data_IF_214692942534
#
_entry.id   IF_214692942534
#
_cell.length_a   1.000
_cell.length_b   1.000
_cell.length_c   1.000
_cell.angle_alpha   90.00
_cell.angle_beta   90.00
_cell.angle_gamma   90.00
#
_symmetry.space_group_name_H-M   'P 1'
#
loop_
_entity.id
_entity.type
_entity.pdbx_description
1 polymer ?
#
# COMPACT_ATOMS: atom_id res chain seq x y z
N UNK A 1 -22.71 -39.29 -44.35
CA UNK A 1 -24.16 -39.31 -44.01
C UNK A 1 -24.18 -40.84 -44.03
N UNK A 2 -23.71 -41.77 -43.14
CA UNK A 2 -24.29 -43.14 -43.28
C UNK A 2 -24.07 -43.25 -42.03
N UNK A 3 -25.36 -42.79 -40.64
CA UNK A 3 -25.70 -43.44 -39.82
C UNK A 3 -26.58 -43.16 -38.92
N UNK A 4 -27.49 -42.87 -39.25
CA UNK A 4 -29.03 -42.68 -38.77
C UNK A 4 -29.92 -43.69 -39.29
N UNK A 5 -30.14 -44.82 -39.35
CA UNK A 5 -31.12 -45.89 -39.49
C UNK A 5 -30.39 -47.04 -38.81
N UNK A 6 -30.57 -47.13 -37.34
CA UNK A 6 -31.01 -47.82 -36.09
C UNK A 6 -31.67 -47.10 -35.08
N UNK A 7 -32.77 -46.60 -35.51
CA UNK A 7 -34.09 -46.07 -34.68
C UNK A 7 -35.22 -46.78 -34.91
N UNK A 8 -35.33 -48.01 -33.87
CA UNK A 8 -36.59 -48.14 -33.53
C UNK A 8 -37.85 -48.42 -34.38
N UNK A 9 -38.08 -49.60 -35.07
CA UNK A 9 -39.09 -50.09 -36.18
C UNK A 9 -39.69 -50.95 -35.07
N UNK A 10 -40.05 -50.69 -34.14
CA UNK A 10 -41.26 -52.34 -33.25
C UNK A 10 -42.49 -52.28 -34.57
N UNK A 11 -42.64 -53.61 -34.55
CA UNK A 11 -43.39 -54.45 -35.28
C UNK A 11 -44.36 -53.73 -34.70
N UNK A 12 -46.16 -53.74 -35.12
CA UNK A 12 -47.25 -53.34 -34.70
C UNK A 12 -47.61 -54.73 -34.20
N UNK A 13 -47.17 -55.79 -34.22
CA UNK A 13 -47.70 -57.30 -33.07
C UNK A 13 -46.33 -56.95 -31.60
N UNK A 14 -45.61 -56.63 -32.10
CA UNK A 14 -44.70 -55.97 -30.48
C UNK A 14 -45.44 -54.87 -29.84
N UNK A 15 -45.92 -53.69 -30.59
CA UNK A 15 -46.75 -53.10 -29.82
C UNK A 15 -47.93 -53.91 -29.07
N UNK A 16 -48.63 -54.44 -29.66
CA UNK A 16 -49.61 -55.24 -29.11
C UNK A 16 -49.54 -56.21 -28.11
N UNK A 17 -48.43 -56.77 -28.14
CA UNK A 17 -47.89 -57.45 -27.18
C UNK A 17 -47.26 -56.73 -25.83
N UNK A 18 -46.63 -55.89 -26.16
CA UNK A 18 -46.26 -54.59 -25.29
C UNK A 18 -47.60 -54.14 -24.14
N UNK A 19 -48.76 -53.93 -25.21
CA UNK A 19 -49.85 -53.41 -24.64
C UNK A 19 -50.67 -54.89 -23.72
N UNK A 20 -50.49 -56.08 -24.01
CA UNK A 20 -51.15 -56.80 -23.27
C UNK A 20 -50.36 -57.19 -21.98
N UNK A 21 -49.03 -57.65 -22.18
CA UNK A 21 -48.32 -57.79 -20.94
C UNK A 21 -48.44 -56.34 -20.06
N UNK A 22 -48.49 -55.26 -20.47
CA UNK A 22 -48.36 -53.84 -19.38
C UNK A 22 -49.61 -53.83 -19.28
N UNK A 23 -50.72 -54.34 -19.92
CA UNK A 23 -52.11 -54.46 -19.14
C UNK A 23 -52.18 -55.43 -18.09
N UNK A 24 -51.61 -56.89 -18.04
CA UNK A 24 -51.66 -57.96 -16.79
C UNK A 24 -50.96 -57.42 -15.52
N UNK A 25 -49.61 -56.61 -16.29
CA UNK A 25 -48.86 -55.95 -15.03
C UNK A 25 -49.39 -54.89 -14.21
N UNK A 26 -50.24 -54.09 -15.27
CA UNK A 26 -50.77 -53.21 -14.62
C UNK A 26 -52.09 -53.58 -13.50
N UNK A 27 -53.33 -54.79 -14.02
CA UNK A 27 -54.10 -55.28 -13.54
C UNK A 27 -53.35 -55.90 -12.22
N UNK A 28 -52.12 -56.39 -12.49
CA UNK A 28 -51.46 -56.94 -10.67
C UNK A 28 -51.01 -55.82 -10.16
N UNK A 29 -50.66 -55.12 -10.21
CA UNK A 29 -50.00 -53.65 -9.67
C UNK A 29 -51.60 -52.79 -9.05
N UNK A 30 -52.57 -53.00 -10.20
CA UNK A 30 -53.85 -52.12 -9.76
C UNK A 30 -54.37 -53.06 -8.76
N UNK A 31 -54.46 -53.87 -8.53
CA UNK A 31 -54.48 -55.09 -7.29
C UNK A 31 -53.67 -54.87 -5.97
N UNK A 32 -52.52 -54.75 -6.26
CA UNK A 32 -51.65 -54.57 -5.23
C UNK A 32 -52.03 -53.26 -4.91
N UNK A 33 -52.04 -52.28 -5.37
CA UNK A 33 -51.79 -50.45 -4.89
C UNK A 33 -53.53 -50.15 -4.46
N UNK A 34 -54.45 -50.60 -4.90
CA UNK A 34 -55.88 -51.02 -4.40
C UNK A 34 -55.59 -51.10 -2.59
N UNK A 35 -54.82 -51.84 -2.12
CA UNK A 35 -54.30 -52.75 -0.84
C UNK A 35 -55.63 -54.05 -0.99
N UNK A 36 -55.91 -54.56 -2.06
CA UNK A 36 -56.68 -55.69 -2.05
C UNK A 36 -56.41 -56.71 -0.78
N UNK A 37 -54.74 -56.55 -0.61
CA UNK A 37 -54.37 -57.60 0.33
C UNK A 37 -54.91 -57.03 1.72
N UNK A 38 -55.03 -56.02 2.08
CA UNK A 38 -55.73 -55.39 3.12
C UNK A 38 -57.45 -55.65 3.18
N UNK A 39 -58.10 -55.54 1.94
CA UNK A 39 -59.41 -55.64 1.93
C UNK A 39 -59.94 -57.24 1.67
N UNK A 40 -59.37 -58.07 1.19
CA UNK A 40 -59.35 -59.63 1.54
C UNK A 40 -58.94 -60.13 2.95
N UNK A 41 -58.41 -59.12 3.92
CA UNK A 41 -58.36 -59.38 5.09
C UNK A 41 -59.56 -58.83 6.33
N UNK A 42 -60.57 -58.15 5.67
CA UNK A 42 -61.78 -57.28 6.09
C UNK A 42 -62.80 -58.56 6.39
N UNK A 43 -63.12 -58.53 7.22
CA UNK A 43 -64.74 -59.34 7.60
C UNK A 43 -65.29 -58.94 6.56
N UNK A 44 -66.46 -60.05 5.72
CA UNK A 44 -67.51 -59.88 4.51
C UNK A 44 -68.28 -58.74 4.44
N UNK A 45 -69.03 -58.60 5.88
CA UNK A 45 -69.25 -57.18 6.11
C UNK A 45 -68.50 -55.66 5.56
N UNK A 46 -67.39 -55.54 6.16
CA UNK A 46 -66.28 -54.87 6.59
C UNK A 46 -66.17 -54.76 4.99
N UNK A 47 -66.28 -55.25 4.22
CA UNK A 47 -65.58 -55.46 2.03
C UNK A 47 -66.91 -54.54 1.59
N UNK A 48 -68.34 -55.05 1.86
CA UNK A 48 -69.36 -54.58 1.61
C UNK A 48 -69.70 -53.17 1.91
N UNK A 49 -69.40 -52.73 3.29
CA UNK A 49 -69.41 -51.49 3.73
C UNK A 49 -68.45 -50.45 2.65
N UNK A 50 -67.24 -50.77 2.58
CA UNK A 50 -66.12 -50.19 1.72
C UNK A 50 -66.15 -50.44 0.23
N UNK A 51 -66.89 -51.37 0.20
CA UNK A 51 -67.41 -51.25 -1.19
C UNK A 51 -68.71 -50.00 -2.29
N UNK A 52 -69.92 -50.02 -1.01
CA UNK A 52 -70.24 -49.06 -1.04
C UNK A 52 -70.09 -47.63 -0.17
N UNK A 53 -69.38 -47.57 0.46
CA UNK A 53 -68.55 -46.16 0.43
C UNK A 53 -67.93 -45.60 -0.68
N UNK A 54 -67.22 -46.21 -1.38
CA UNK A 54 -66.39 -45.31 -2.85
C UNK A 54 -67.11 -44.59 -3.55
N UNK A 55 -66.93 -43.45 -4.07
CA UNK A 55 -67.41 -42.52 -4.33
C UNK A 55 -66.59 -43.26 -6.24
N UNK A 56 -67.53 -42.18 -6.78
CA UNK A 56 -66.66 -42.89 -8.68
C UNK A 56 -65.17 -41.88 -8.41
N UNK A 57 -65.62 -40.63 -7.66
CA UNK A 57 -64.10 -39.66 -6.94
C UNK A 57 -63.07 -40.44 -6.61
N UNK A 58 -63.58 -41.25 -6.40
CA UNK A 58 -62.52 -42.07 -4.96
C UNK A 58 -61.89 -42.96 -6.02
N UNK A 59 -62.56 -43.56 -6.75
CA UNK A 59 -62.11 -44.44 -8.01
C UNK A 59 -61.64 -43.76 -8.60
N UNK A 60 -61.76 -42.80 -9.44
CA UNK A 60 -61.18 -41.86 -10.09
C UNK A 60 -59.44 -40.94 -9.92
N UNK A 61 -59.54 -40.58 -8.57
CA UNK A 61 -58.09 -40.34 -7.87
C UNK A 61 -57.54 -41.80 -7.93
N UNK A 62 -57.62 -43.02 -7.70
CA UNK A 62 -57.28 -44.54 -7.11
C UNK A 62 -56.88 -44.42 -8.74
N UNK A 63 -57.57 -44.90 -9.92
CA UNK A 63 -56.62 -44.95 -10.85
C UNK A 63 -55.97 -43.80 -11.31
N UNK A 64 -55.86 -42.68 -11.15
CA UNK A 64 -55.08 -41.80 -11.50
C UNK A 64 -53.38 -41.94 -10.71
N UNK A 65 -53.80 -42.33 -9.22
CA UNK A 65 -52.77 -42.40 -9.05
C UNK A 65 -51.76 -44.02 -9.22
N UNK A 66 -52.60 -44.98 -9.77
CA UNK A 66 -52.29 -46.17 -10.04
C UNK A 66 -51.49 -45.94 -11.69
N UNK A 67 -51.94 -44.65 -12.47
CA UNK A 67 -51.86 -44.32 -13.68
C UNK A 67 -49.90 -43.64 -13.63
N UNK A 68 -50.05 -43.10 -12.24
CA UNK A 68 -49.11 -42.02 -11.87
C UNK A 68 -47.92 -42.88 -11.85
N UNK A 69 -48.08 -43.99 -10.63
CA UNK A 69 -47.17 -45.09 -10.49
C UNK A 69 -46.29 -45.88 -11.59
N UNK A 70 -47.51 -46.45 -12.47
CA UNK A 70 -47.23 -46.74 -13.58
C UNK A 70 -46.64 -46.21 -14.64
N UNK A 71 -46.44 -45.01 -14.59
CA UNK A 71 -45.61 -44.20 -15.28
C UNK A 71 -44.30 -43.81 -14.99
N UNK A 72 -44.51 -44.27 -13.57
CA UNK A 72 -43.00 -43.85 -12.47
C UNK A 72 -42.21 -45.26 -13.12
N UNK A 73 -42.96 -45.86 -12.67
CA UNK A 73 -41.90 -47.63 -12.37
C UNK A 73 -41.61 -47.59 -14.27
N UNK A 74 -42.56 -47.29 -15.30
CA UNK A 74 -41.93 -47.64 -16.42
C UNK A 74 -40.61 -46.31 -17.13
N UNK A 75 -40.67 -45.77 -16.22
CA UNK A 75 -39.55 -44.25 -16.66
C UNK A 75 -38.29 -44.79 -15.65
N UNK A 76 -39.04 -45.22 -14.72
CA UNK A 76 -37.32 -46.14 -13.59
C UNK A 76 -36.99 -47.13 -14.29
N UNK A 77 -37.60 -48.42 -14.74
CA UNK A 77 -37.17 -49.13 -16.01
C UNK A 77 -36.47 -48.74 -17.30
N UNK A 78 -37.21 -47.55 -17.87
CA UNK A 78 -36.29 -47.47 -18.93
C UNK A 78 -34.72 -46.52 -18.44
N UNK A 79 -34.72 -46.05 -17.38
CA UNK A 79 -33.34 -45.62 -16.96
C UNK A 79 -32.23 -46.57 -16.63
N UNK A 80 -32.87 -47.61 -15.37
CA UNK A 80 -32.55 -48.48 -15.40
C UNK A 80 -31.71 -49.65 -16.68
N UNK A 81 -32.52 -49.74 -17.33
CA UNK A 81 -32.31 -50.30 -19.10
C UNK A 81 -30.85 -49.70 -19.45
N UNK A 82 -31.32 -48.85 -19.54
CA UNK A 82 -30.34 -47.68 -20.87
C UNK A 82 -29.42 -47.28 -19.63
N UNK A 83 -28.98 -47.48 -18.19
CA UNK A 83 -27.84 -47.68 -17.92
C UNK A 83 -27.21 -48.84 -17.96
N UNK A 84 -27.54 -50.12 -17.91
CA UNK A 84 -27.37 -50.98 -17.55
C UNK A 84 -26.86 -51.38 -19.28
N UNK A 85 -26.99 -51.02 -19.96
CA UNK A 85 -26.86 -51.32 -21.32
C UNK A 85 -25.43 -50.66 -21.71
N UNK A 86 -25.09 -49.58 -21.00
CA UNK A 86 -23.91 -48.36 -21.49
C UNK A 86 -23.21 -49.37 -20.30
N UNK A 87 -23.19 -49.77 -19.20
CA UNK A 87 -22.31 -50.36 -18.31
C UNK A 87 -22.17 -51.79 -17.98
N UNK A 88 -23.50 -52.31 -17.84
CA UNK A 88 -22.92 -53.65 -17.91
C UNK A 88 -24.22 -54.39 -18.59
N UNK A 89 -23.87 -54.88 -20.11
CA UNK A 89 -24.93 -55.43 -20.95
C UNK A 89 -25.34 -56.50 -19.87
N UNK A 90 -24.49 -57.53 -19.77
CA UNK A 90 -24.39 -59.26 -19.27
C UNK A 90 -25.59 -59.46 -17.75
N UNK A 91 -25.79 -58.05 -17.18
CA UNK A 91 -27.25 -58.05 -16.49
C UNK A 91 -28.64 -57.66 -16.89
N UNK A 92 -28.61 -57.97 -18.56
CA UNK A 92 -29.54 -57.65 -19.26
C UNK A 92 -30.50 -59.09 -19.92
N UNK A 93 -29.06 -59.81 -19.95
CA UNK A 93 -29.48 -61.39 -20.80
C UNK A 93 -30.63 -61.88 -19.98
N UNK A 94 -30.63 -61.80 -18.99
CA UNK A 94 -31.77 -62.90 -18.36
C UNK A 94 -33.12 -62.54 -18.09
N UNK A 95 -32.77 -61.17 -18.12
CA UNK A 95 -34.25 -60.43 -18.68
C UNK A 95 -34.97 -60.71 -19.98
N UNK A 96 -33.77 -60.70 -21.15
CA UNK A 96 -34.44 -60.60 -22.47
C UNK A 96 -35.00 -62.24 -22.23
N UNK A 97 -33.96 -63.06 -21.68
CA UNK A 97 -34.54 -64.35 -21.99
C UNK A 97 -35.73 -64.85 -20.93
N UNK A 98 -36.54 -64.02 -19.93
CA UNK A 98 -37.86 -64.14 -19.36
C UNK A 98 -38.63 -63.81 -20.50
N UNK A 99 -38.35 -62.19 -20.97
CA UNK A 99 -39.42 -61.70 -21.90
C UNK A 99 -39.70 -62.60 -23.01
N UNK A 100 -38.79 -63.24 -23.46
CA UNK A 100 -39.14 -63.94 -25.02
C UNK A 100 -39.89 -65.47 -24.47
N UNK A 101 -39.26 -65.73 -22.87
CA UNK A 101 -40.25 -67.28 -22.52
C UNK A 101 -41.24 -66.62 -21.74
N UNK A 102 -42.00 -65.58 -21.77
CA UNK A 102 -43.53 -64.93 -20.99
C UNK A 102 -43.90 -64.91 -22.21
N UNK A 103 -43.54 -64.34 -23.58
CA UNK A 103 -43.66 -64.12 -24.90
C UNK A 103 -44.38 -65.50 -25.72
N UNK A 104 -43.84 -66.58 -25.12
CA UNK A 104 -44.12 -68.13 -25.44
C UNK A 104 -44.95 -68.67 -24.94
N UNK A 105 -45.48 -68.37 -23.75
CA UNK A 105 -46.41 -69.10 -22.86
C UNK A 105 -47.41 -68.22 -23.32
N UNK A 106 -47.30 -66.38 -23.48
CA UNK A 106 -49.05 -66.32 -24.10
C UNK A 106 -49.23 -67.02 -24.97
N UNK A 107 -48.36 -67.22 -26.08
CA UNK A 107 -48.78 -68.11 -27.15
C UNK A 107 -49.36 -69.83 -27.38
N UNK A 108 -49.18 -70.25 -25.99
CA UNK A 108 -49.17 -71.64 -25.71
C UNK A 108 -50.59 -71.64 -24.66
N UNK A 109 -51.21 -70.81 -23.44
CA UNK A 109 -52.38 -70.23 -22.82
C UNK A 109 -53.69 -70.50 -23.65
N UNK A 110 -53.66 -70.08 -24.66
CA UNK A 110 -54.60 -70.13 -25.76
C UNK A 110 -55.12 -71.18 -26.18
N UNK A 111 -54.49 -72.62 -25.64
CA UNK A 111 -54.26 -74.02 -26.71
C UNK A 111 -54.66 -74.79 -25.77
N UNK A 112 -55.12 -74.89 -24.22
CA UNK A 112 -55.77 -75.32 -23.44
C UNK A 112 -56.67 -74.93 -22.71
N UNK A 113 -57.94 -75.58 -23.25
CA UNK A 113 -58.95 -75.96 -22.64
C UNK A 113 -58.72 -77.72 -23.72
N UNK A 114 -59.33 -78.52 -23.11
CA UNK A 114 -59.44 -79.69 -23.95
C UNK A 114 -58.32 -80.16 -23.79
N UNK A 115 -57.70 -80.91 -23.19
CA UNK A 115 -57.43 -82.85 -23.71
C UNK A 115 -56.96 -83.49 -22.27
N UNK A 116 -57.57 -84.36 -21.68
CA UNK A 116 -56.74 -85.25 -20.97
C UNK A 116 -55.82 -86.13 -21.51
N UNK A 117 -54.67 -86.43 -20.47
CA UNK A 117 -54.03 -87.40 -20.82
C UNK A 117 -52.40 -87.60 -21.58
N UNK A 118 -51.90 -87.83 -20.11
CA UNK A 118 -50.47 -88.92 -20.97
C UNK A 118 -49.14 -88.18 -20.59
N UNK A 119 -48.48 -87.75 -19.63
CA UNK A 119 -46.97 -88.04 -19.11
C UNK A 119 -46.34 -89.24 -20.15
N UNK A 120 -45.16 -88.60 -20.44
CA UNK A 120 -43.83 -89.37 -20.88
C UNK A 120 -42.62 -88.53 -20.61
N UNK A 121 -42.12 -89.01 -19.52
CA UNK A 121 -40.96 -88.54 -18.76
C UNK A 121 -39.70 -89.00 -20.46
N UNK A 122 -39.23 -87.88 -20.08
CA UNK A 122 -37.23 -88.27 -21.08
C UNK A 122 -36.37 -87.67 -20.41
N UNK A 123 -35.50 -88.83 -19.96
CA UNK A 123 -34.87 -88.53 -19.53
C UNK A 123 -33.68 -87.54 -20.13
N UNK A 124 -32.17 -86.88 -19.49
CA UNK A 124 -31.09 -87.15 -19.80
C UNK A 124 -30.59 -85.41 -20.40
N UNK A 125 -29.86 -85.25 -19.26
CA UNK A 125 -28.21 -84.32 -19.60
C UNK A 125 -28.24 -83.35 -18.37
N UNK A 126 -27.20 -84.05 -17.44
CA UNK A 126 -26.33 -83.03 -16.54
C UNK A 126 -24.99 -82.51 -17.34
N UNK A 127 -24.70 -81.10 -16.70
CA UNK A 127 -23.51 -80.70 -17.21
C UNK A 127 -23.35 -79.44 -15.99
N UNK A 128 -22.18 -79.61 -15.62
CA UNK A 128 -21.55 -78.98 -13.61
C UNK A 128 -20.55 -78.29 -13.94
N UNK A 129 -20.75 -77.10 -13.83
CA UNK A 129 -19.66 -75.97 -13.23
C UNK A 129 -19.48 -74.76 -14.08
N UNK A 130 -19.13 -73.49 -12.99
CA UNK A 130 -19.33 -73.09 -11.58
C UNK A 130 -18.78 -71.96 -12.02
N UNK A 131 -18.90 -71.03 -11.12
CA UNK A 131 -17.86 -69.66 -10.55
C UNK A 131 -18.52 -68.25 -11.39
N UNK A 132 -19.42 -67.44 -10.63
CA UNK A 132 -18.78 -66.24 -9.79
C UNK A 132 -19.98 -65.73 -9.31
N UNK A 133 -18.41 -65.37 -7.92
CA UNK A 133 -18.61 -64.30 -6.88
C UNK A 133 -19.83 -63.59 -6.50
N UNK A 134 -20.83 -64.12 -5.12
CA UNK A 134 -21.57 -63.44 -4.63
C UNK A 134 -20.29 -62.50 -3.84
N UNK A 135 -21.43 -60.98 -3.71
CA UNK A 135 -20.72 -59.87 -2.95
C UNK A 135 -22.00 -60.27 -1.80
N UNK A 136 -21.03 -60.59 -0.47
CA UNK A 136 -22.09 -61.05 0.94
C UNK A 136 -22.66 -59.68 1.21
N UNK A 137 -23.50 -59.37 1.46
CA UNK A 137 -24.18 -58.83 2.30
C UNK A 137 -24.96 -59.42 3.93
N UNK A 138 -24.62 -58.85 4.60
CA UNK A 138 -24.39 -59.54 5.79
C UNK A 138 -25.40 -59.84 6.42
N UNK A 139 -26.01 -61.07 7.12
CA UNK A 139 -26.72 -61.36 7.79
C UNK A 139 -26.51 -61.04 9.15
N UNK A 140 -27.88 -59.73 9.21
CA UNK A 140 -28.44 -59.74 10.67
C UNK A 140 -29.97 -60.42 10.96
N UNK A 141 -30.31 -60.85 11.41
CA UNK A 141 -31.28 -61.89 12.28
C UNK A 141 -32.61 -60.98 12.70
N UNK A 142 -33.69 -61.42 11.44
CA UNK A 142 -34.99 -60.69 12.24
C UNK A 142 -35.84 -62.07 12.20
N UNK A 143 -36.89 -62.70 12.92
CA UNK A 143 -37.90 -63.82 12.95
C UNK A 143 -39.03 -63.09 12.11
N UNK A 144 -39.42 -63.97 11.23
CA UNK A 144 -41.33 -63.90 10.76
C UNK A 144 -41.60 -63.11 10.89
N UNK A 145 -41.49 -61.89 9.21
CA UNK A 145 -42.37 -61.36 9.23
C UNK A 145 -42.87 -61.98 7.68
N UNK A 146 -44.43 -61.88 7.76
CA UNK A 146 -45.03 -62.21 6.86
C UNK A 146 -44.28 -61.59 5.61
N UNK A 147 -44.34 -61.94 3.81
CA UNK A 147 -43.60 -61.90 2.82
C UNK A 147 -44.27 -60.34 2.63
N UNK A 148 -43.77 -59.27 3.03
CA UNK A 148 -44.10 -57.75 2.95
C UNK A 148 -43.99 -57.97 0.97
N UNK A 149 -44.66 -57.35 0.49
CA UNK A 149 -44.61 -57.51 -1.10
C UNK A 149 -43.35 -56.73 -1.61
N UNK A 150 -42.70 -57.32 -2.15
CA UNK A 150 -41.41 -57.41 -3.06
C UNK A 150 -41.65 -55.59 -3.40
N UNK A 151 -40.70 -54.43 -3.15
CA UNK A 151 -41.14 -53.16 -3.49
C UNK A 151 -40.29 -53.05 -4.48
N UNK A 152 -41.18 -53.14 -5.82
CA UNK A 152 -40.53 -53.15 -7.19
C UNK A 152 -39.60 -52.07 -7.42
N UNK A 153 -39.90 -51.23 -6.26
CA UNK A 153 -38.98 -49.39 -7.08
C UNK A 153 -37.97 -48.97 -6.56
N UNK A 154 -37.13 -48.67 -7.35
CA UNK A 154 -35.44 -48.62 -6.62
C UNK A 154 -35.32 -48.07 -6.02
N UNK A 155 -34.14 -47.89 -4.97
CA UNK A 155 -33.95 -47.18 -3.72
C UNK A 155 -33.42 -45.72 -4.11
N UNK A 156 -33.99 -44.84 -3.72
CA UNK A 156 -33.40 -43.53 -3.56
C UNK A 156 -31.74 -43.25 -4.21
N UNK A 157 -31.09 -44.17 -3.35
CA UNK A 157 -29.59 -44.00 -3.21
C UNK A 157 -29.51 -44.43 -4.47
N UNK A 158 -29.95 -45.35 -5.48
CA UNK A 158 -29.41 -46.44 -6.12
C UNK A 158 -30.11 -45.19 -7.69
N UNK A 159 -30.88 -44.34 -7.61
CA UNK A 159 -31.35 -43.51 -8.40
C UNK A 159 -30.60 -42.68 -8.34
N UNK A 160 -30.19 -41.58 -7.33
CA UNK A 160 -28.67 -40.87 -7.11
C UNK A 160 -27.71 -41.04 -8.07
N UNK A 161 -27.16 -42.49 -7.56
CA UNK A 161 -25.67 -43.49 -8.16
C UNK A 161 -26.12 -42.95 -9.08
N UNK A 162 -27.26 -43.79 -10.04
CA UNK A 162 -27.25 -43.83 -11.68
C UNK A 162 -26.93 -42.19 -11.75
N UNK A 163 -28.22 -41.63 -11.94
CA UNK A 163 -28.20 -40.05 -11.85
C UNK A 163 -26.86 -39.30 -12.16
N UNK A 164 -26.25 -39.26 -10.75
CA UNK A 164 -24.70 -38.73 -11.07
C UNK A 164 -23.55 -39.38 -11.72
N UNK A 165 -23.71 -40.67 -12.09
CA UNK A 165 -23.13 -41.67 -13.22
C UNK A 165 -22.97 -40.93 -14.29
N UNK A 166 -24.23 -41.05 -14.81
CA UNK A 166 -25.08 -40.74 -15.93
C UNK A 166 -24.98 -39.07 -16.28
N UNK A 167 -24.83 -38.43 -15.36
CA UNK A 167 -24.42 -37.06 -15.41
C UNK A 167 -22.85 -36.44 -15.76
N UNK A 168 -22.23 -37.06 -14.88
CA UNK A 168 -20.90 -37.29 -15.08
C UNK A 168 -20.28 -37.72 -16.64
N UNK A 169 -21.14 -38.92 -17.08
CA UNK A 169 -20.50 -39.19 -18.73
C UNK A 169 -20.77 -38.41 -19.65
N UNK A 170 -22.44 -37.89 -19.48
CA UNK A 170 -22.78 -37.04 -20.46
C UNK A 170 -21.59 -35.54 -20.41
N UNK A 171 -21.06 -34.81 -18.92
CA UNK A 171 -19.76 -33.50 -19.05
C UNK A 171 -18.66 -34.24 -19.36
N UNK A 172 -18.58 -35.75 -19.46
CA UNK A 172 -17.22 -36.12 -19.49
C UNK A 172 -17.24 -35.92 -21.46
N UNK A 173 -18.38 -36.36 -21.81
CA UNK A 173 -18.87 -36.23 -23.50
C UNK A 173 -18.90 -34.80 -23.94
N UNK A 174 -19.17 -34.19 -23.44
CA UNK A 174 -19.31 -32.48 -23.85
C UNK A 174 -18.02 -32.49 -23.85
N UNK A 175 -16.91 -32.46 -22.80
CA UNK A 175 -15.65 -31.86 -22.51
C UNK A 175 -14.60 -32.37 -23.48
N UNK A 176 -14.95 -33.58 -24.09
CA UNK A 176 -14.31 -34.56 -25.38
C UNK A 176 -14.83 -33.63 -26.77
N UNK A 177 -16.54 -33.74 -26.70
CA UNK A 177 -17.02 -32.94 -27.84
C UNK A 177 -15.82 -31.39 -28.46
N UNK A 178 -15.84 -30.37 -26.87
CA UNK A 178 -15.48 -28.93 -26.93
C UNK A 178 -13.82 -29.57 -27.49
N UNK A 179 -13.22 -30.28 -26.79
CA UNK A 179 -11.32 -30.22 -27.28
C UNK A 179 -11.61 -30.74 -28.86
N UNK A 180 -12.48 -32.14 -29.05
CA UNK A 180 -12.50 -32.00 -30.73
C UNK A 180 -12.70 -30.89 -31.28
N UNK A 181 -13.77 -29.90 -30.95
CA UNK A 181 -14.26 -28.42 -32.13
C UNK A 181 -13.19 -27.70 -31.73
N UNK A 182 -12.89 -27.83 -30.80
CA UNK A 182 -11.28 -26.77 -30.32
C UNK A 182 -9.95 -26.87 -31.55
N UNK A 183 -9.72 -28.11 -31.45
CA UNK A 183 -8.42 -28.65 -32.47
C UNK A 183 -8.76 -28.61 -33.57
N UNK A 184 -10.26 -28.76 -34.33
CA UNK A 184 -10.41 -28.63 -35.34
C UNK A 184 -10.82 -27.08 -35.76
N UNK A 185 -11.42 -26.66 -34.84
CA UNK A 185 -11.13 -25.14 -35.44
C UNK A 185 -9.88 -24.29 -35.54
N UNK A 186 -8.79 -24.67 -34.76
CA UNK A 186 -7.69 -24.45 -34.97
C UNK A 186 -6.91 -24.67 -36.18
N UNK A 187 -6.99 -25.95 -36.92
CA UNK A 187 -6.90 -26.70 -38.12
C UNK A 187 -6.82 -25.60 -39.24
N UNK A 188 -8.60 -25.38 -39.12
CA UNK A 188 -9.60 -24.47 -40.15
C UNK A 188 -8.71 -23.31 -40.24
N UNK A 189 -8.66 -22.34 -38.74
CA UNK A 189 -8.03 -21.15 -39.23
C UNK A 189 -6.75 -21.49 -39.79
N UNK A 190 -5.91 -22.82 -39.46
CA UNK A 190 -4.66 -22.73 -40.21
C UNK A 190 -4.70 -22.87 -41.79
N UNK A 191 -5.69 -23.36 -42.22
CA UNK A 191 -5.90 -23.46 -43.54
C UNK A 191 -6.45 -22.37 -44.44
N UNK A 192 -7.46 -21.51 -43.33
CA UNK A 192 -8.00 -19.99 -43.93
C UNK A 192 -6.81 -19.57 -44.31
N UNK A 193 -5.67 -19.17 -42.98
CA UNK A 193 -4.38 -18.37 -43.21
C UNK A 193 -3.30 -18.38 -44.43
N UNK A 194 -3.45 -20.35 -44.82
CA UNK A 194 -2.78 -20.56 -46.00
C UNK A 194 -3.25 -20.40 -47.41
N UNK A 195 -4.52 -20.23 -47.54
CA UNK A 195 -5.54 -20.22 -48.67
C UNK A 195 -5.58 -19.01 -48.75
N UNK A 196 -5.56 -17.86 -47.59
CA UNK A 196 -5.12 -16.57 -47.81
C UNK A 196 -3.72 -15.94 -48.61
N UNK A 197 -2.76 -16.53 -47.94
CA UNK A 197 -1.46 -16.32 -48.34
C UNK A 197 -1.38 -16.85 -49.64
N UNK A 198 -1.86 -17.95 -50.26
CA UNK A 198 -1.84 -18.39 -51.67
C UNK A 198 -2.91 -17.70 -52.21
N UNK A 199 -3.87 -17.17 -52.07
CA UNK A 199 -4.70 -16.31 -52.96
C UNK A 199 -3.42 -14.72 -53.05
N UNK A 200 -2.91 -14.37 -52.54
CA UNK A 200 -2.23 -13.20 -52.17
C UNK A 200 -1.15 -13.12 -53.29
N UNK A 201 -0.10 -14.42 -52.80
CA UNK A 201 1.05 -15.01 -54.07
C UNK A 201 0.41 -15.00 -55.22
N UNK A 202 -0.80 -15.47 -55.28
CA UNK A 202 -1.40 -15.68 -57.10
C UNK A 202 -1.53 -14.37 -57.67
N UNK A 203 -2.87 -13.51 -57.16
CA UNK A 203 -3.14 -12.20 -57.26
C UNK A 203 -1.22 -11.37 -57.84
N UNK A 204 -0.87 -11.37 -56.53
CA UNK A 204 0.36 -10.41 -57.14
C UNK A 204 1.33 -11.07 -58.14
N UNK A 205 1.42 -12.16 -57.74
CA UNK A 205 2.42 -12.87 -59.34
C UNK A 205 1.26 -12.93 -60.69
N UNK A 206 0.32 -12.67 -60.73
CA UNK A 206 -1.09 -12.17 -61.94
C UNK A 206 -0.52 -11.03 -62.35
N UNK A 207 -0.13 -10.40 -61.45
CA UNK A 207 -0.07 -8.43 -61.69
C UNK A 207 1.47 -8.25 -61.83
N UNK A 208 2.51 -9.46 -61.71
CA UNK A 208 3.78 -9.52 -62.16
C UNK A 208 3.72 -9.52 -63.57
N UNK A 209 3.24 -10.48 -63.75
CA UNK A 209 3.30 -11.11 -64.95
C UNK A 209 2.47 -10.52 -65.98
N UNK A 210 1.58 -9.53 -66.05
CA UNK A 210 0.95 -8.66 -66.79
C UNK A 210 1.97 -7.57 -67.07
N UNK A 211 2.36 -7.03 -66.00
CA UNK A 211 3.45 -5.76 -66.10
C UNK A 211 4.89 -6.69 -66.70
N UNK A 212 5.33 -7.98 -66.57
CA UNK A 212 6.31 -8.38 -67.40
C UNK A 212 6.41 -8.59 -69.00
N UNK A 213 5.02 -8.65 -69.42
CA UNK A 213 4.47 -9.31 -70.30
C UNK A 213 3.63 -8.71 -71.13
N UNK A 214 2.86 -7.48 -70.50
CA UNK A 214 1.58 -6.78 -70.60
C UNK A 214 1.57 -5.75 -70.68
N UNK A 215 3.00 -5.16 -71.09
CA UNK A 215 3.19 -3.64 -69.51
C UNK A 215 2.72 -1.91 -70.49
N UNK A 216 3.16 -2.86 -71.92
CA UNK A 216 3.27 -1.55 -72.98
C UNK A 216 2.73 -2.55 -74.48
N UNK A 217 2.42 -1.52 -75.55
CA UNK A 217 2.12 -2.09 -76.72
C UNK A 217 3.34 -2.68 -77.61
N UNK A 218 4.80 -2.47 -77.14
CA UNK A 218 5.80 -2.95 -77.43
C UNK A 218 6.07 -3.97 -77.14
N UNK A 219 5.40 -4.69 -75.82
CA UNK A 219 5.65 -6.06 -75.13
C UNK A 219 4.51 -7.25 -75.91
N UNK A 220 3.47 -6.22 -76.37
CA UNK A 220 2.65 -6.94 -77.04
C UNK A 220 3.01 -7.19 -78.46
N UNK A 221 3.39 -6.54 -79.24
CA UNK A 221 3.55 -6.51 -80.63
C UNK A 221 5.31 -7.36 -80.52
N UNK A 222 6.33 -7.19 -79.32
CA UNK A 222 7.05 -8.26 -78.91
C UNK A 222 6.82 -9.75 -78.72
N UNK A 223 5.64 -10.14 -78.45
CA UNK A 223 4.86 -11.46 -78.06
C UNK A 223 4.18 -12.01 -79.48
N UNK A 224 4.00 -11.17 -80.52
CA UNK A 224 3.37 -11.42 -81.44
C UNK A 224 4.48 -12.04 -82.76
N UNK A 225 6.00 -11.25 -82.56
CA UNK A 225 6.78 -11.59 -83.57
C UNK A 225 7.73 -12.33 -82.97
N UNK A 226 7.85 -12.49 -81.73
CA UNK A 226 9.12 -13.19 -81.31
C UNK A 226 9.44 -14.99 -81.81
N UNK A 227 10.33 -15.45 -81.95
CA UNK A 227 10.63 -16.21 -81.60
C UNK A 227 10.73 -17.20 -80.57
N UNK A 228 10.83 -18.59 -80.85
CA UNK A 228 10.41 -20.14 -79.80
C UNK A 228 11.64 -19.61 -78.32
N UNK A 229 12.80 -19.34 -78.85
CA UNK A 229 14.04 -19.06 -78.06
C UNK A 229 13.90 -18.12 -77.57
N UNK A 230 13.21 -16.60 -77.44
CA UNK A 230 13.04 -15.72 -77.17
C UNK A 230 12.06 -15.47 -76.43
N UNK A 231 11.29 -16.26 -76.64
CA UNK A 231 10.09 -16.26 -75.54
C UNK A 231 9.98 -17.35 -74.23
N UNK A 232 11.11 -18.04 -74.72
CA UNK A 232 11.58 -19.28 -73.58
C UNK A 232 12.49 -18.32 -72.84
N UNK A 233 13.45 -17.51 -73.12
CA UNK A 233 14.16 -16.70 -72.48
C UNK A 233 13.57 -15.96 -71.56
N UNK A 234 12.75 -15.21 -71.94
CA UNK A 234 11.53 -13.84 -71.27
C UNK A 234 10.86 -14.53 -70.66
N UNK A 235 10.05 -16.03 -70.35
CA UNK A 235 9.80 -16.89 -69.92
C UNK A 235 11.04 -17.14 -68.57
N UNK A 236 11.64 -17.72 -68.66
CA UNK A 236 12.85 -18.12 -67.78
C UNK A 236 13.08 -17.40 -66.80
N UNK A 237 13.22 -16.04 -67.31
CA UNK A 237 13.58 -15.03 -66.42
C UNK A 237 12.59 -14.66 -65.57
N UNK A 238 11.45 -14.55 -66.19
CA UNK A 238 10.03 -14.57 -65.60
C UNK A 238 10.08 -15.26 -64.18
N UNK A 239 10.35 -16.62 -64.64
CA UNK A 239 10.34 -18.21 -63.57
C UNK A 239 11.48 -18.09 -62.53
N UNK A 240 12.26 -17.41 -62.84
CA UNK A 240 13.65 -17.46 -61.83
C UNK A 240 13.17 -15.95 -60.93
N UNK A 241 12.79 -14.88 -61.33
CA UNK A 241 12.26 -13.95 -60.46
C UNK A 241 11.39 -14.32 -59.85
N UNK A 242 10.08 -15.08 -60.04
CA UNK A 242 9.09 -15.37 -59.33
C UNK A 242 9.83 -16.41 -57.86
N UNK A 243 10.54 -17.40 -58.58
CA UNK A 243 10.91 -18.24 -57.27
C UNK A 243 12.18 -17.90 -56.59
N UNK A 244 12.91 -16.48 -56.71
CA UNK A 244 12.99 -15.69 -55.77
C UNK A 244 12.09 -14.77 -54.93
N UNK A 245 11.07 -14.10 -55.73
CA UNK A 245 10.20 -13.76 -55.03
C UNK A 245 9.25 -14.74 -53.46
N UNK A 246 9.54 -16.06 -54.35
CA UNK A 246 8.73 -17.18 -53.25
C UNK A 246 9.73 -17.43 -52.36
N UNK A 247 10.82 -17.67 -52.25
CA UNK A 247 11.87 -17.75 -51.60
C UNK A 247 11.75 -16.51 -50.04
N UNK A 248 11.60 -15.36 -50.94
CA UNK A 248 11.90 -14.30 -50.36
C UNK A 248 10.80 -14.25 -49.02
N UNK A 249 9.23 -14.76 -49.66
CA UNK A 249 7.77 -14.74 -48.73
C UNK A 249 8.55 -15.92 -47.75
N UNK A 250 8.92 -16.86 -48.24
CA UNK A 250 9.07 -17.69 -47.31
C UNK A 250 9.71 -17.83 -46.22
N UNK A 251 11.01 -17.15 -46.47
CA UNK A 251 11.45 -16.51 -45.71
C UNK A 251 10.82 -15.62 -44.30
N UNK A 252 10.03 -14.39 -45.11
CA UNK A 252 9.45 -13.72 -44.09
C UNK A 252 8.50 -14.45 -43.53
N UNK A 253 7.45 -15.49 -43.80
CA UNK A 253 6.88 -16.25 -42.98
C UNK A 253 7.58 -17.16 -42.07
N UNK A 254 8.59 -17.93 -41.90
CA UNK A 254 9.43 -18.35 -41.03
C UNK A 254 10.10 -17.28 -39.85
N UNK A 255 10.00 -16.49 -40.11
CA UNK A 255 10.86 -14.88 -39.63
C UNK A 255 9.66 -14.71 -38.66
N UNK A 256 8.27 -14.71 -39.28
CA UNK A 256 6.74 -14.31 -38.44
C UNK A 256 6.58 -15.38 -37.99
N UNK A 257 6.36 -16.89 -37.97
CA UNK A 257 6.20 -17.67 -37.30
C UNK A 257 6.93 -17.68 -35.73
N UNK A 258 8.36 -17.33 -35.95
CA UNK A 258 9.46 -17.84 -35.07
C UNK A 258 8.93 -16.45 -33.96
N UNK A 259 8.89 -15.32 -34.61
CA UNK A 259 8.32 -13.75 -33.96
C UNK A 259 7.18 -14.63 -33.32
N UNK A 260 6.04 -15.06 -33.71
CA UNK A 260 4.60 -15.17 -32.94
C UNK A 260 4.96 -16.40 -31.90
N UNK A 261 6.13 -17.41 -31.85
CA UNK A 261 6.23 -18.39 -31.12
C UNK A 261 6.81 -17.66 -29.65
N UNK A 262 8.02 -17.14 -30.21
CA UNK A 262 8.43 -16.47 -29.17
C UNK A 262 7.49 -15.40 -28.34
N UNK A 263 6.72 -14.52 -28.97
CA UNK A 263 5.37 -13.64 -28.09
C UNK A 263 4.48 -14.78 -27.42
N UNK A 264 4.34 -15.89 -27.84
CA UNK A 264 3.04 -17.03 -26.97
C UNK A 264 3.55 -17.31 -26.34
N UNK A 265 5.21 -17.44 -26.41
CA UNK A 265 6.05 -17.66 -25.26
C UNK A 265 6.32 -17.14 -24.11
N UNK A 266 5.89 -15.89 -24.49
CA UNK A 266 6.29 -14.22 -23.48
C UNK A 266 4.76 -14.54 -22.51
N UNK A 267 3.79 -14.52 -23.32
CA UNK A 267 2.34 -14.60 -22.34
C UNK A 267 2.10 -15.79 -22.29
N UNK A 268 2.82 -16.89 -22.14
CA UNK A 268 2.43 -18.29 -21.10
C UNK A 268 3.36 -17.97 -19.93
N UNK A 269 4.78 -17.56 -20.10
CA UNK A 269 5.39 -17.32 -18.82
C UNK A 269 4.88 -16.47 -18.59
N UNK A 270 4.11 -15.11 -18.76
CA UNK A 270 3.66 -14.04 -17.82
C UNK A 270 2.19 -14.49 -17.57
N UNK A 271 1.11 -15.44 -17.53
CA UNK A 271 0.42 -16.26 -17.55
C UNK A 271 1.04 -17.43 -16.16
N UNK A 272 1.80 -17.67 -16.69
CA UNK A 272 2.37 -18.86 -15.26
C UNK A 272 3.06 -18.04 -14.10
N UNK A 273 3.60 -16.44 -14.34
CA UNK A 273 4.14 -15.89 -13.18
C UNK A 273 2.71 -15.24 -12.51
N UNK A 274 1.73 -14.70 -13.06
CA UNK A 274 0.43 -14.44 -12.50
C UNK A 274 0.13 -15.44 -11.82
N UNK A 275 0.01 -16.42 -12.37
CA UNK A 275 -0.69 -17.84 -11.83
C UNK A 275 0.07 -18.14 -10.30
N UNK A 276 1.12 -17.81 -10.19
CA UNK A 276 2.07 -18.41 -8.83
C UNK A 276 1.95 -16.84 -8.05
N UNK A 277 1.79 -15.53 -8.97
CA UNK A 277 1.26 -14.54 -8.20
C UNK A 277 0.16 -14.61 -7.22
N UNK A 278 -0.51 -14.92 -8.44
CA UNK A 278 -2.36 -15.06 -7.65
C UNK A 278 -2.26 -16.31 -6.96
N UNK A 279 -1.82 -17.43 -7.03
CA UNK A 279 -1.48 -18.15 -5.94
C UNK A 279 -0.94 -17.86 -4.59
N UNK A 280 -0.12 -17.10 -4.51
CA UNK A 280 0.86 -16.49 -3.32
C UNK A 280 -0.04 -15.21 -2.50
N UNK A 281 -0.34 -14.42 -3.64
CA UNK A 281 -1.09 -13.33 -2.88
C UNK A 281 -2.46 -13.21 -2.90
N UNK A 282 -3.54 -13.68 -1.62
CA UNK A 282 -4.73 -13.75 -1.85
C UNK A 282 -5.07 -12.37 -1.06
N UNK A 283 -6.58 -12.12 -1.42
CA UNK A 283 -7.18 -10.64 -0.78
C UNK A 283 -6.96 -10.08 0.27
N UNK A 284 -6.96 -11.27 0.94
CA UNK A 284 -6.45 -11.19 2.45
C UNK A 284 -5.16 -10.77 3.03
N UNK A 285 -3.83 -10.50 1.44
CA UNK A 285 -2.35 -10.38 2.16
C UNK A 285 -2.66 -9.16 1.41
N UNK A 286 -3.51 -8.76 0.44
CA UNK A 286 -4.05 -7.18 0.15
C UNK A 286 -3.91 -6.21 1.54
N UNK A 287 -4.97 -7.02 2.10
CA UNK A 287 -5.76 -6.58 3.20
C UNK A 287 -4.68 -6.28 4.44
N UNK A 288 -4.04 -7.50 5.14
CA UNK A 288 -2.90 -7.15 6.13
C UNK A 288 -2.20 -6.04 5.68
N UNK A 289 -1.90 -5.88 4.23
CA UNK A 289 -0.59 -4.98 3.77
C UNK A 289 -1.47 -3.47 4.26
N UNK A 290 -2.59 -3.38 3.49
CA UNK A 290 -3.70 -1.79 3.40
C UNK A 290 -3.60 -1.74 5.31
N UNK A 291 -3.74 -2.88 6.20
CA UNK A 291 -3.68 -2.35 7.50
C UNK A 291 -2.34 -1.89 8.23
N UNK A 292 -1.19 -3.10 7.38
CA UNK A 292 0.06 -2.12 8.21
C UNK A 292 0.40 -1.14 7.68
N UNK A 293 -0.04 -0.50 6.01
CA UNK A 293 0.79 0.42 5.95
C UNK A 293 0.12 1.71 7.06
N UNK A 294 -1.73 1.33 6.99
CA UNK A 294 -2.17 2.58 7.76
C UNK A 294 -1.96 2.49 9.45
N UNK A 295 -1.08 1.45 9.74
CA UNK A 295 -0.77 1.48 11.00
C UNK A 295 0.90 2.28 11.32
N UNK A 296 1.36 2.44 9.68
CA UNK A 296 2.48 2.90 9.96
C UNK A 296 2.01 4.20 9.82
N UNK A 297 1.43 4.36 8.61
CA UNK A 297 1.24 6.27 8.11
C UNK A 297 0.98 6.94 9.78
N UNK A 298 -0.15 5.94 10.46
CA UNK A 298 -0.73 6.63 11.92
C UNK A 298 0.77 7.10 12.84
N UNK A 299 1.56 6.17 12.97
CA UNK A 299 2.59 5.82 13.89
C UNK A 299 3.29 7.27 13.30
N UNK A 300 3.68 7.38 12.15
CA UNK A 300 4.39 8.12 11.26
C UNK A 300 3.57 9.84 11.84
N UNK A 301 2.37 9.70 11.96
CA UNK A 301 1.40 11.00 12.07
C UNK A 301 1.99 11.65 13.43
N UNK A 302 1.43 10.59 14.39
CA UNK A 302 1.68 10.75 15.72
C UNK A 302 3.13 11.03 15.90
N UNK A 303 4.27 10.84 15.53
CA UNK A 303 5.26 10.44 15.72
C UNK A 303 5.69 12.37 15.55
N UNK A 304 5.23 13.05 13.99
CA UNK A 304 5.45 14.25 13.61
C UNK A 304 4.61 14.85 14.24
N UNK A 305 3.75 14.91 15.16
CA UNK A 305 2.56 15.90 15.85
C UNK A 305 3.44 15.84 16.99
N UNK A 306 3.61 14.53 18.11
CA UNK A 306 4.84 14.94 18.97
C UNK A 306 5.95 15.99 18.47
N UNK A 307 6.99 16.06 17.17
CA UNK A 307 8.17 16.48 16.76
C UNK A 307 7.39 18.69 16.93
N UNK A 308 6.51 18.19 16.27
CA UNK A 308 5.67 19.46 16.36
C UNK A 308 5.93 20.02 17.78
N UNK A 309 5.03 19.28 18.42
CA UNK A 309 4.75 19.98 19.97
C UNK A 309 5.67 20.45 20.86
N UNK A 310 7.28 19.35 20.64
CA UNK A 310 8.33 19.39 21.44
C UNK A 310 9.37 20.96 20.21
N UNK A 311 9.08 21.33 18.97
CA UNK A 311 9.77 22.59 18.13
C UNK A 311 9.33 23.42 18.74
N UNK A 312 7.54 23.43 19.29
CA UNK A 312 6.88 24.71 19.44
C UNK A 312 7.00 25.32 21.05
N UNK A 313 7.33 23.49 21.72
CA UNK A 313 7.66 23.77 23.19
C UNK A 313 9.53 24.51 23.39
N UNK A 314 10.39 23.82 22.81
CA UNK A 314 11.84 24.46 22.28
C UNK A 314 11.63 25.81 21.77
N UNK A 315 11.46 26.38 20.63
CA UNK A 315 10.96 27.25 20.47
C UNK A 315 10.68 28.74 21.42
N UNK A 316 9.66 28.59 22.01
CA UNK A 316 9.24 29.20 23.37
C UNK A 316 10.23 29.16 24.73
N UNK A 317 10.81 28.25 24.73
CA UNK A 317 11.84 28.29 25.68
C UNK A 317 12.97 28.74 25.19
N UNK A 318 13.48 28.89 23.70
CA UNK A 318 14.21 29.59 22.99
C UNK A 318 14.43 31.29 23.23
N UNK A 319 12.97 31.54 22.82
CA UNK A 319 12.18 32.80 23.11
C UNK A 319 12.72 33.53 24.73
N UNK A 320 12.22 32.88 25.18
CA UNK A 320 12.19 33.27 27.43
C UNK A 320 13.49 33.22 27.34
N UNK A 321 14.76 32.42 26.97
CA UNK A 321 15.60 32.31 27.46
C UNK A 321 16.65 33.71 26.86
N UNK A 322 16.64 34.07 25.21
CA UNK A 322 16.64 35.17 24.55
C UNK A 322 16.35 36.63 25.14
N UNK A 323 15.01 36.75 25.82
CA UNK A 323 14.25 37.78 26.76
C UNK A 323 14.98 37.24 27.79
N UNK A 324 14.61 37.10 28.75
CA UNK A 324 16.02 37.30 29.71
C UNK A 324 17.49 37.53 30.02
N UNK A 325 17.90 37.37 28.74
CA UNK A 325 19.28 37.35 28.14
C UNK A 325 19.49 38.42 28.44
N UNK A 326 18.22 39.47 27.34
CA UNK A 326 18.36 41.02 27.14
C UNK A 326 18.06 41.71 28.28
N UNK A 327 17.01 41.19 29.64
CA UNK A 327 17.15 41.58 30.74
C UNK A 327 18.26 41.53 31.33
N UNK A 328 18.89 41.02 31.33
CA UNK A 328 19.94 40.44 32.26
C UNK A 328 21.04 41.16 32.35
N UNK A 329 21.22 41.56 30.69
CA UNK A 329 22.02 42.39 30.04
C UNK A 329 22.08 43.85 29.83
N UNK A 330 20.84 44.29 30.06
CA UNK A 330 20.66 45.89 30.75
C UNK A 330 20.46 46.17 31.94
N UNK A 331 20.17 44.92 32.80
CA UNK A 331 20.56 44.77 34.79
C UNK A 331 22.09 45.15 34.79
N UNK A 332 23.06 44.45 33.98
CA UNK A 332 24.67 44.50 33.86
C UNK A 332 24.92 45.98 33.44
N UNK A 333 24.51 46.18 32.66
CA UNK A 333 24.70 48.24 31.98
C UNK A 333 24.04 49.46 32.93
N UNK A 334 23.02 48.74 33.40
CA UNK A 334 22.85 50.18 34.15
C UNK A 334 23.39 49.54 35.64
N UNK A 335 23.85 48.70 35.92
CA UNK A 335 25.11 48.38 37.27
C UNK A 335 26.75 48.92 36.72
N UNK A 336 27.06 48.83 35.44
CA UNK A 336 27.84 49.70 35.04
C UNK A 336 28.22 50.86 35.36
N UNK A 337 26.98 51.31 34.84
CA UNK A 337 26.42 53.34 34.88
C UNK A 337 26.49 53.43 36.30
N UNK A 338 26.22 52.52 37.33
CA UNK A 338 25.87 52.95 38.62
C UNK A 338 26.90 52.96 39.15
N UNK A 339 27.81 52.08 39.27
CA UNK A 339 28.97 51.69 39.38
C UNK A 339 30.05 53.10 39.24
N UNK A 340 29.67 53.29 37.94
CA UNK A 340 30.59 54.48 37.44
C UNK A 340 30.43 55.73 38.03
N UNK A 341 28.93 56.16 38.21
CA UNK A 341 28.50 57.05 38.56
C UNK A 341 29.15 57.51 40.00
N UNK A 342 29.27 55.75 41.24
CA UNK A 342 29.44 55.98 42.85
C UNK A 342 31.18 56.30 42.15
N UNK A 343 31.98 55.98 41.50
CA UNK A 343 33.24 56.32 41.33
C UNK A 343 33.60 57.53 41.50
N UNK A 344 32.52 58.30 40.62
CA UNK A 344 32.72 59.95 40.21
C UNK A 344 32.25 60.46 41.46
N UNK A 345 31.09 59.96 41.94
CA UNK A 345 30.63 60.49 43.52
C UNK A 345 32.26 60.59 44.63
N UNK A 346 32.76 59.20 44.66
CA UNK A 346 33.63 58.94 45.30
C UNK A 346 35.05 60.06 45.13
N UNK A 347 35.47 60.27 43.89
CA UNK A 347 36.14 61.24 43.33
C UNK A 347 36.01 62.60 44.02
N UNK A 348 34.65 62.52 43.70
CA UNK A 348 34.16 64.41 44.32
C UNK A 348 34.71 64.09 45.58
N UNK A 349 33.61 63.27 46.70
CA UNK A 349 33.92 63.35 48.07
C UNK A 349 35.76 63.48 48.56
N UNK A 350 36.61 62.94 47.47
CA UNK A 350 37.86 62.98 47.92
C UNK A 350 38.88 64.11 47.54
N UNK A 351 37.73 65.14 46.54
CA UNK A 351 38.45 66.31 46.22
C UNK A 351 37.71 67.36 47.61
N UNK A 352 36.37 67.16 48.21
CA UNK A 352 36.08 68.14 49.16
C UNK A 352 36.47 68.08 50.10
N UNK A 353 37.12 66.78 50.59
CA UNK A 353 37.74 66.47 51.77
C UNK A 353 38.91 67.32 51.57
N UNK A 354 39.68 67.37 50.66
CA UNK A 354 40.44 67.68 51.03
C UNK A 354 40.49 69.33 50.99
N UNK A 355 39.95 69.77 50.20
CA UNK A 355 39.44 71.39 50.72
C UNK A 355 38.95 71.70 51.74
N UNK A 356 38.28 70.84 52.32
CA UNK A 356 37.87 70.97 54.04
C UNK A 356 39.38 70.90 54.69
N UNK A 357 39.97 70.14 54.19
CA UNK A 357 41.28 69.91 55.06
C UNK A 357 42.04 71.43 54.77
N UNK A 358 42.31 71.80 53.87
CA UNK A 358 42.76 73.25 53.38
C UNK A 358 42.39 74.17 54.02
N UNK A 359 40.65 74.64 54.22
CA UNK A 359 40.00 75.20 54.79
C UNK A 359 39.87 75.32 55.89
N UNK A 360 40.31 74.27 57.10
CA UNK A 360 40.79 73.68 58.22
C UNK A 360 41.77 74.64 58.64
N UNK A 361 42.92 74.23 57.73
CA UNK A 361 44.28 74.42 57.77
C UNK A 361 44.35 76.49 57.85
N UNK A 362 43.54 77.03 57.25
CA UNK A 362 43.78 78.30 56.88
C UNK A 362 43.09 78.81 57.98
N UNK A 363 41.85 78.27 58.44
CA UNK A 363 40.92 78.70 59.70
C UNK A 363 41.75 78.42 60.97
N UNK A 364 42.32 77.47 60.95
CA UNK A 364 43.71 77.40 62.42
C UNK A 364 44.52 78.83 62.47
N UNK A 365 45.20 79.12 61.27
CA UNK A 365 46.21 79.89 60.77
C UNK A 365 45.34 81.82 61.38
N UNK A 366 44.00 81.92 60.54
CA UNK A 366 43.67 82.75 60.96
C UNK A 366 43.28 82.67 62.32
N UNK A 367 42.75 81.89 62.90
CA UNK A 367 42.69 81.70 64.36
C UNK A 367 44.10 82.56 65.37
N UNK A 368 44.91 81.69 64.76
CA UNK A 368 46.43 81.80 65.57
C UNK A 368 46.57 83.35 64.97
N UNK A 369 46.56 84.54 63.98
CA UNK A 369 46.60 86.07 63.82
C UNK A 369 45.42 86.54 64.55
N UNK A 370 44.26 85.82 64.46
CA UNK A 370 43.28 86.70 65.38
C UNK A 370 44.01 86.72 66.85
N UNK A 371 44.14 85.57 67.47
CA UNK A 371 44.91 85.56 68.74
C UNK A 371 46.00 86.36 68.47
N UNK A 372 46.79 86.33 68.45
CA UNK A 372 48.12 87.42 68.24
C UNK A 372 47.19 88.87 67.81
N UNK A 373 46.59 88.84 67.51
CA UNK A 373 45.99 90.46 67.19
C UNK A 373 45.24 90.66 68.85
N UNK A 374 44.97 89.93 69.82
CA UNK A 374 44.08 89.84 70.57
C UNK A 374 45.26 90.01 71.49
N UNK A 375 45.93 89.07 71.56
CA UNK A 375 46.87 89.53 72.72
C UNK A 375 48.07 90.74 72.37
N UNK A 376 48.48 91.38 71.22
CA UNK A 376 48.50 92.94 70.60
C UNK A 376 47.65 93.54 71.61
N UNK A 377 46.02 93.45 70.97
CA UNK A 377 45.43 94.22 71.72
C UNK A 377 45.49 94.67 73.43
N UNK A 378 45.27 93.66 73.98
CA UNK A 378 45.27 93.22 75.73
C UNK A 378 46.63 93.85 76.00
N UNK A 379 47.89 93.94 74.90
CA UNK A 379 49.24 94.61 75.22
C UNK A 379 49.23 96.13 75.15
N UNK A 380 48.50 96.57 74.42
CA UNK A 380 48.22 97.94 74.10
C UNK A 380 47.48 98.71 74.76
N UNK A 381 48.61 99.06 75.91
CA UNK A 381 48.13 100.44 76.94
C UNK A 381 48.92 101.30 76.02
N UNK A 382 47.42 102.17 75.86
CA UNK A 382 47.86 103.97 75.49
C UNK A 382 48.55 104.78 76.42
N UNK A 383 49.88 104.77 76.11
CA UNK A 383 50.43 106.18 76.51
C UNK A 383 50.02 106.83 77.29
N UNK A 384 50.02 107.08 78.83
CA UNK A 384 49.47 108.58 79.46
C UNK A 384 49.51 110.03 78.50
N UNK A 385 48.52 110.65 78.27
CA UNK A 385 49.26 111.27 77.59
C UNK A 385 50.39 112.24 78.40
N UNK A 386 50.14 112.42 79.44
CA UNK A 386 51.74 113.19 80.34
C UNK A 386 52.83 112.45 80.32
N UNK A 387 52.79 111.20 79.47
CA UNK A 387 54.31 110.41 79.18
C UNK A 387 54.55 110.96 78.13
N UNK A 388 53.77 111.01 76.98
CA UNK A 388 54.02 111.69 75.76
C UNK A 388 54.22 113.05 75.86
N UNK A 389 53.71 114.19 76.37
CA UNK A 389 53.94 115.40 76.65
C UNK A 389 55.50 115.13 77.90
N UNK A 390 55.82 114.33 78.51
CA UNK A 390 57.23 114.77 78.80
C UNK A 390 58.49 114.44 78.19
N UNK A 391 57.94 113.17 77.29
CA UNK A 391 59.18 112.74 76.44
C UNK A 391 59.31 113.82 75.39
N UNK A 392 58.21 114.64 74.75
CA UNK A 392 58.00 115.79 73.65
C UNK A 392 58.54 116.89 74.30
N UNK A 393 58.73 116.94 75.47
CA UNK A 393 59.37 117.72 76.52
C UNK A 393 61.09 117.81 76.51
N UNK A 394 61.35 116.97 76.88
CA UNK A 394 62.30 116.01 76.57
C UNK A 394 63.27 116.39 75.52
N UNK A 395 62.83 115.88 74.27
CA UNK A 395 63.08 116.36 72.96
C UNK A 395 63.07 117.71 72.65
N UNK A 396 62.35 118.68 73.09
CA UNK A 396 62.61 120.12 72.75
C UNK A 396 63.59 120.70 73.54
N UNK A 397 63.60 119.71 75.30
CA UNK A 397 65.07 120.53 75.48
C UNK A 397 66.46 120.16 75.05
N UNK A 398 66.45 118.80 74.49
CA UNK A 398 67.62 118.24 74.19
C UNK A 398 68.07 119.37 72.49
N UNK A 399 67.26 119.45 71.61
CA UNK A 399 67.39 119.98 70.25
C UNK A 399 67.96 121.48 70.67
N UNK A 400 67.64 122.12 72.38
CA UNK A 400 67.68 123.14 72.36
C UNK A 400 68.84 123.12 73.17
N UNK A 401 69.40 122.48 73.58
CA UNK A 401 70.85 122.16 74.06
C UNK A 401 71.73 122.05 72.99
N UNK A 402 71.43 120.82 72.22
CA UNK A 402 71.96 120.82 70.96
C UNK A 402 72.48 122.22 70.00
N UNK A 403 71.18 123.07 69.89
CA UNK A 403 71.66 124.43 69.22
C UNK A 403 72.69 124.88 69.98
N UNK A 404 72.45 124.73 70.94
CA UNK A 404 73.58 125.94 72.18
C UNK A 404 74.74 125.23 71.71
N UNK A 405 75.10 123.86 72.00
CA UNK A 405 76.37 123.08 71.58
C UNK A 405 76.87 123.63 70.28
N UNK A 406 76.13 123.37 69.38
CA UNK A 406 76.69 123.87 67.55
C UNK A 406 76.77 125.07 67.69
N UNK A 407 76.23 126.34 68.34
CA UNK A 407 76.57 127.68 68.42
C UNK A 407 77.94 127.60 69.28
N UNK A 408 78.60 127.10 70.29
CA UNK A 408 79.21 127.12 71.18
C UNK A 408 80.88 126.82 70.16
N UNK A 409 80.66 125.51 69.64
CA UNK A 409 81.39 124.87 68.44
C UNK A 409 81.90 126.20 67.61
N UNK A 410 80.88 126.19 66.62
CA UNK A 410 80.97 127.31 65.94
C UNK A 410 81.89 128.75 65.97
N UNK A 411 81.87 129.24 67.38
CA UNK A 411 82.74 130.67 68.31
C UNK A 411 84.14 129.59 68.44
N UNK A 412 84.11 128.86 69.07
CA UNK A 412 85.67 128.16 69.40
C UNK A 412 86.26 127.90 67.56
N UNK A 413 85.90 127.27 67.09
CA UNK A 413 86.47 126.95 65.86
C UNK A 413 86.87 128.48 65.45
N UNK A 414 85.77 129.78 65.08
CA UNK A 414 86.50 130.65 65.12
C UNK A 414 87.71 131.52 65.29
N UNK A 415 87.47 131.00 66.75
CA UNK A 415 88.68 131.81 67.75
C UNK A 415 89.98 131.38 67.46
N UNK A 416 89.69 129.55 66.89
CA UNK A 416 91.16 128.39 66.48
C UNK A 416 91.58 129.32 64.98
N UNK A 417 90.94 129.42 64.34
CA UNK A 417 91.17 129.87 63.16
C UNK A 417 91.91 131.11 63.27
N UNK A 418 91.75 131.67 64.46
CA UNK A 418 91.99 133.61 64.31
C UNK A 418 93.15 133.43 65.11
N UNK A 419 93.62 132.30 66.16
CA UNK A 419 94.94 132.23 66.65
C UNK A 419 95.62 131.65 65.70
N UNK A 420 95.38 130.40 64.58
CA UNK A 420 96.32 129.62 63.84
C UNK A 420 96.40 130.71 62.96
N UNK A 421 95.71 131.66 61.91
CA UNK A 421 96.26 132.75 61.60
C UNK A 421 97.60 134.03 62.18
N UNK A 422 97.18 134.30 63.55
CA UNK A 422 97.93 134.99 64.37
C UNK A 422 99.51 134.10 64.35
N UNK A 423 99.84 132.69 64.41
CA UNK A 423 100.61 132.18 65.03
C UNK A 423 101.51 132.20 63.84
N UNK A 424 100.68 131.90 62.64
CA UNK A 424 101.45 131.47 61.13
C UNK A 424 102.26 133.51 61.36
N UNK A 425 101.78 134.37 61.26
CA UNK A 425 101.88 135.63 60.85
C UNK A 425 103.02 135.85 62.32
N UNK A 426 103.57 135.28 63.04
CA UNK A 426 104.73 135.69 64.10
C UNK A 426 105.56 134.68 64.34
N UNK A 427 106.06 133.82 63.04
CA UNK A 427 106.58 132.40 63.26
C UNK A 427 107.18 133.16 62.14
N UNK A 428 107.19 133.89 61.13
CA UNK A 428 107.49 134.45 59.89
C UNK A 428 108.51 136.00 60.17
N UNK A 429 108.93 136.52 61.40
CA UNK A 429 109.33 138.04 61.74
C UNK A 429 110.07 138.33 62.47
N UNK A 430 111.11 137.20 63.38
CA UNK A 430 112.32 137.26 63.98
C UNK A 430 112.86 135.54 63.64
N UNK A 431 113.90 135.58 62.75
CA UNK A 431 115.57 136.21 62.92
C UNK A 431 116.32 134.99 63.39
N UNK A 432 117.44 134.42 62.61
CA UNK A 432 118.46 133.62 63.01
C UNK A 432 119.38 134.00 63.91
N UNK A 433 120.30 133.21 64.31
CA UNK A 433 121.05 132.11 63.55
C UNK A 433 121.32 131.12 64.79
N UNK A 434 121.16 129.58 64.83
CA UNK A 434 122.10 128.83 65.64
C UNK A 434 121.38 127.43 64.73
N UNK A 435 122.78 127.19 64.53
CA UNK A 435 122.71 125.40 64.64
C UNK A 435 122.27 123.99 65.20
N UNK A 436 121.47 123.08 65.02
CA UNK A 436 122.69 121.65 64.33
C UNK A 436 121.45 120.48 64.08
N UNK A 437 122.16 119.93 63.12
CA UNK A 437 122.28 118.22 63.36
C UNK A 437 120.63 117.55 63.34
N UNK A 438 120.56 116.50 62.39
CA UNK A 438 121.08 115.26 62.12
C UNK A 438 120.05 114.72 60.74
#
# INVERSE_FOLDING_TARGET
>A
MLSARSLAVMSHRERKLQQSAETSIALEAFINSLRLDTFFQLSGEEQEERLASIDAVELFAALRDVNRELAIARLENHFLIDFLEKNDPKLLIGLQQRKSRQMSQIFTGRAQKDTTGLSIASSGGRTRGSLTKSVTMSTYTIYNQKKTAMDYKLNFRAKADMAEKTANEVEKRVHEIERAAAKEIKILRGHMEEIHYMYEETRETTKIFQLHFMRDDKDLAFLNTATEKQLERKIRKFVNNWLKNARALLSTMRLRITALHEHCQQLRNELLTKADLSGILTSVDFEKLMIKRTELVNALEEKNTHMAGLKGVTGKASLSMSEEKQVMMNIEEESKQLNNKTLDVIKTISKLEKEANQVELENDKDLEILNNLKVQLERYEAPSVHDYIGKKDEVLVLEKEEKMLKRKIYILEMKLDNTQRKCKRRISSRILPGEYIK
#
